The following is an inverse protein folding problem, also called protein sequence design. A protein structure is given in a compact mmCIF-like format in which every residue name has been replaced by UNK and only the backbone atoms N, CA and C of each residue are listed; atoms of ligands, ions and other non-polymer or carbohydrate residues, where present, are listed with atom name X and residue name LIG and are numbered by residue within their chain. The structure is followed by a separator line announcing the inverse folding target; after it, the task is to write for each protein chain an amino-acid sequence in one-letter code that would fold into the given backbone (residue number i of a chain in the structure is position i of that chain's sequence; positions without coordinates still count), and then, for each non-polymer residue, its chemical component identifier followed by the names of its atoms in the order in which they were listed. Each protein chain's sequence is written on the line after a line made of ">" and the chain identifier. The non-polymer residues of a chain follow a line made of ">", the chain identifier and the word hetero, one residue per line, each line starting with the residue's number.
data_IF_226112809515
#
_entry.id   IF_226112809515
#
_cell.length_a   1.000
_cell.length_b   1.000
_cell.length_c   1.000
_cell.angle_alpha   90.00
_cell.angle_beta   90.00
_cell.angle_gamma   90.00
#
_symmetry.space_group_name_H-M   'P 1'
#
loop_
_entity.id
_entity.type
_entity.pdbx_description
1 polymer ?
#
# COMPACT_ATOMS: atom_id res chain seq x y z
N UNK A 1 -12.42 -22.42 -15.29
CA UNK A 1 -12.82 -22.80 -14.01
C UNK A 1 -12.58 -20.95 -13.31
N UNK A 2 -13.85 -20.85 -13.06
CA UNK A 2 -14.18 -19.44 -11.61
C UNK A 2 -12.25 -19.75 -10.72
N UNK A 3 -11.32 -18.28 -10.82
CA UNK A 3 -10.50 -18.76 -9.96
C UNK A 3 -10.89 -18.18 -8.10
N UNK A 4 -10.45 -19.32 -7.72
CA UNK A 4 -10.70 -18.46 -6.10
C UNK A 4 -9.97 -17.62 -5.23
N UNK A 5 -10.70 -16.71 -4.39
CA UNK A 5 -9.88 -15.49 -4.07
C UNK A 5 -9.69 -15.28 -2.77
N UNK A 6 -8.78 -15.35 -1.79
CA UNK A 6 -8.48 -14.61 -0.71
C UNK A 6 -8.80 -13.34 -0.42
N UNK A 7 -9.50 -12.74 0.04
CA UNK A 7 -9.28 -11.31 1.07
C UNK A 7 -8.56 -11.22 1.96
N UNK A 8 -7.13 -10.81 2.26
CA UNK A 8 -6.42 -10.79 3.32
C UNK A 8 -6.40 -9.18 3.87
N UNK A 9 -6.91 -8.76 5.19
CA UNK A 9 -6.90 -7.80 6.38
C UNK A 9 -6.11 -7.90 7.33
N UNK A 10 -4.73 -7.18 7.26
CA UNK A 10 -4.19 -6.77 8.34
C UNK A 10 -4.89 -5.74 9.37
N UNK A 11 -4.98 -5.93 10.77
CA UNK A 11 -5.98 -4.62 11.45
C UNK A 11 -5.24 -4.64 12.38
N UNK A 12 -5.51 -3.49 12.98
CA UNK A 12 -5.06 -3.12 14.45
C UNK A 12 -5.94 -2.15 14.71
N UNK A 13 -6.63 -1.80 15.95
CA UNK A 13 -7.71 -1.40 16.61
C UNK A 13 -8.66 -1.09 15.19
N UNK A 14 -9.06 -2.17 14.82
CA UNK A 14 -10.61 -2.34 14.02
C UNK A 14 -11.57 -1.42 14.32
N UNK A 15 -12.05 -0.41 13.63
CA UNK A 15 -13.28 0.27 14.41
C UNK A 15 -14.47 0.29 13.62
N UNK A 16 -15.52 1.13 13.43
CA UNK A 16 -16.41 1.12 12.55
C UNK A 16 -16.77 1.36 11.26
N UNK A 17 -15.25 1.46 10.31
CA UNK A 17 -14.77 1.82 9.11
C UNK A 17 -15.16 0.34 8.42
N UNK A 18 -13.73 -0.52 9.63
CA UNK A 18 -13.75 -1.82 9.35
C UNK A 18 -15.24 -2.86 9.16
N UNK A 19 -16.13 -2.42 9.90
CA UNK A 19 -17.17 -3.29 9.84
C UNK A 19 -17.58 -2.81 8.40
N UNK A 20 -18.04 -1.59 7.64
CA UNK A 20 -18.27 -1.03 6.54
C UNK A 20 -17.75 -1.45 5.53
N UNK A 21 -16.43 -2.11 5.52
CA UNK A 21 -15.45 -2.24 4.44
C UNK A 21 -15.85 -4.14 4.43
N UNK A 22 -16.45 -4.51 5.31
CA UNK A 22 -16.74 -5.97 5.40
C UNK A 22 -17.98 -6.21 4.79
N UNK A 23 -18.68 -5.28 5.14
CA UNK A 23 -20.46 -5.62 4.47
C UNK A 23 -20.09 -4.84 2.83
N UNK A 24 -19.08 -3.85 2.49
CA UNK A 24 -18.77 -3.84 1.22
C UNK A 24 -17.87 -4.91 0.32
N UNK A 25 -17.20 -5.64 0.98
CA UNK A 25 -16.42 -7.07 0.21
C UNK A 25 -17.67 -8.17 0.38
N UNK A 26 -18.30 -8.11 1.55
CA UNK A 26 -19.41 -9.03 0.91
C UNK A 26 -20.60 -8.76 -0.22
N UNK A 27 -20.92 -7.73 -0.12
CA UNK A 27 -21.50 -7.73 -1.52
C UNK A 27 -20.82 -7.38 -2.81
N UNK A 28 -19.78 -7.77 -3.13
CA UNK A 28 -19.03 -7.77 -4.36
C UNK A 28 -19.72 -8.70 -5.27
N UNK A 29 -19.56 -8.72 -6.70
CA UNK A 29 -19.66 -8.96 -7.95
C UNK A 29 -18.98 -10.42 -8.22
N UNK A 30 -17.97 -10.54 -7.50
CA UNK A 30 -16.99 -11.77 -7.97
C UNK A 30 -17.11 -12.35 -6.16
N UNK A 31 -17.23 -13.47 -6.30
CA UNK A 31 -17.34 -14.36 -4.81
C UNK A 31 -16.13 -13.73 -4.52
N UNK A 32 -16.25 -14.04 -3.27
CA UNK A 32 -14.60 -13.90 -2.19
C UNK A 32 -14.80 -15.42 -1.71
N UNK A 33 -13.79 -16.06 -1.69
CA UNK A 33 -13.62 -17.26 -1.53
C UNK A 33 -13.57 -17.43 0.35
N UNK A 34 -12.74 -16.72 0.97
CA UNK A 34 -12.53 -16.46 2.07
C UNK A 34 -11.76 -14.94 2.62
N UNK A 35 -12.31 -14.17 3.63
CA UNK A 35 -11.90 -13.30 4.38
C UNK A 35 -11.06 -13.59 5.45
N UNK A 36 -9.49 -13.48 5.04
CA UNK A 36 -8.36 -14.07 6.35
C UNK A 36 -8.13 -12.31 6.81
N UNK A 37 -8.25 -12.13 8.33
CA UNK A 37 -7.87 -10.74 8.86
C UNK A 37 -6.60 -11.42 9.91
N UNK A 38 -5.79 -10.83 9.92
CA UNK A 38 -4.63 -11.13 10.50
C UNK A 38 -4.75 -9.35 11.44
N UNK A 39 -5.51 -10.04 12.79
CA UNK A 39 -5.81 -8.70 14.08
C UNK A 39 -4.65 -8.62 15.21
N UNK A 40 -3.85 -7.55 14.98
CA UNK A 40 -3.16 -7.53 15.92
C UNK A 40 -3.52 -6.71 17.48
N UNK A 41 -3.44 -7.81 18.40
CA UNK A 41 -3.48 -7.50 19.60
C UNK A 41 -5.44 -7.85 19.87
N UNK A 42 -5.76 -9.17 20.47
CA UNK A 42 -6.77 -10.04 20.35
C UNK A 42 -8.04 -8.93 21.41
N UNK A 43 -7.33 -7.99 22.41
CA UNK A 43 -7.86 -7.11 23.37
C UNK A 43 -8.96 -5.82 22.24
N UNK A 44 -8.45 -5.97 21.67
CA UNK A 44 -8.70 -4.88 19.99
C UNK A 44 -9.95 -5.76 19.24
N UNK A 45 -9.75 -6.76 19.17
CA UNK A 45 -10.99 -7.32 18.77
C UNK A 45 -12.53 -6.97 19.42
N UNK A 46 -13.71 -6.37 18.37
CA UNK A 46 -14.50 -6.83 18.95
C UNK A 46 -15.26 -8.09 18.83
N UNK A 47 -15.63 -8.98 19.26
CA UNK A 47 -16.21 -10.02 19.62
C UNK A 47 -17.95 -10.11 18.76
N UNK A 48 -18.40 -8.95 18.96
CA UNK A 48 -19.83 -8.56 18.12
C UNK A 48 -19.42 -9.06 16.69
N UNK A 49 -18.40 -9.28 16.23
CA UNK A 49 -17.98 -9.16 14.57
C UNK A 49 -18.12 -10.70 14.12
N UNK A 50 -17.56 -11.50 15.43
CA UNK A 50 -17.50 -12.89 15.38
C UNK A 50 -19.01 -13.43 15.19
N UNK A 51 -20.22 -12.76 15.83
CA UNK A 51 -21.56 -13.23 15.68
C UNK A 51 -22.24 -12.39 14.08
N UNK A 52 -21.81 -11.54 13.87
CA UNK A 52 -21.98 -10.91 13.09
C UNK A 52 -21.38 -11.21 11.50
N UNK A 53 -20.47 -11.36 11.21
CA UNK A 53 -19.64 -11.71 10.48
C UNK A 53 -18.85 -13.19 10.80
N UNK A 54 -19.53 -14.24 10.80
CA UNK A 54 -19.21 -15.71 10.80
C UNK A 54 -18.13 -16.15 9.79
N UNK A 55 -18.33 -16.00 8.83
CA UNK A 55 -17.83 -15.87 7.86
C UNK A 55 -16.12 -15.48 7.49
N UNK A 56 -15.41 -14.60 8.40
CA UNK A 56 -14.10 -14.24 8.55
C UNK A 56 -13.47 -15.33 9.36
N UNK A 57 -12.14 -15.69 8.75
CA UNK A 57 -11.27 -16.45 9.37
C UNK A 57 -10.19 -15.51 10.28
N UNK A 58 -10.26 -15.21 11.36
CA UNK A 58 -9.57 -14.33 12.32
C UNK A 58 -8.20 -15.34 13.27
N UNK A 59 -7.18 -14.53 12.79
CA UNK A 59 -5.93 -14.71 13.30
C UNK A 59 -5.34 -13.83 14.00
N UNK A 60 -4.94 -13.46 15.79
CA UNK A 60 -4.76 -12.89 16.18
C UNK A 60 -2.95 -13.14 16.87
N UNK A 61 -2.36 -11.89 16.51
CA UNK A 61 -1.11 -11.62 16.87
C UNK A 61 -0.89 -10.78 17.88
N UNK A 62 0.36 -10.99 18.45
CA UNK A 62 0.97 -10.04 19.56
C UNK A 62 1.36 -8.53 18.38
N UNK A 63 1.45 -7.48 18.94
CA UNK A 63 1.98 -6.42 18.72
C UNK A 63 3.40 -6.52 18.32
N UNK A 64 4.35 -7.26 19.23
CA UNK A 64 6.12 -7.46 19.04
C UNK A 64 5.99 -8.70 17.70
N UNK A 65 5.08 -9.23 17.16
CA UNK A 65 5.10 -10.20 16.57
C UNK A 65 4.37 -9.35 15.00
N UNK A 66 4.16 -8.32 14.88
CA UNK A 66 3.55 -7.32 13.50
C UNK A 66 4.94 -6.84 12.89
N UNK A 67 5.06 -7.08 11.21
CA UNK A 67 6.17 -6.34 10.55
C UNK A 67 5.01 -6.42 9.64
N UNK A 68 4.74 -5.51 8.85
CA UNK A 68 4.04 -5.35 7.50
C UNK A 68 4.55 -6.05 6.35
N UNK A 69 5.72 -7.13 6.26
CA UNK A 69 5.68 -7.96 5.27
C UNK A 69 5.44 -9.11 5.67
N UNK A 70 6.19 -9.39 6.51
CA UNK A 70 6.11 -11.11 7.54
C UNK A 70 4.82 -11.46 7.87
N UNK A 71 3.66 -10.27 8.21
CA UNK A 71 2.51 -10.61 8.67
C UNK A 71 1.68 -10.75 7.24
N UNK A 72 1.63 -10.17 6.17
CA UNK A 72 1.06 -10.88 5.02
C UNK A 72 1.41 -11.83 4.75
N UNK A 73 3.29 -12.40 4.89
CA UNK A 73 3.35 -13.22 4.06
C UNK A 73 3.22 -15.08 4.65
N UNK A 74 2.91 -14.47 6.56
CA UNK A 74 2.02 -15.28 6.82
C UNK A 74 0.61 -15.75 6.50
N UNK A 75 -0.14 -14.87 6.29
CA UNK A 75 -1.76 -14.61 5.91
C UNK A 75 -1.47 -15.22 4.18
N UNK A 76 -0.21 -15.15 3.51
CA UNK A 76 -0.05 -15.40 2.67
C UNK A 76 -0.36 -17.20 2.32
N UNK A 77 0.71 -17.69 3.58
CA UNK A 77 1.06 -19.21 3.35
C UNK A 77 -0.43 -19.87 3.86
N UNK A 78 -1.32 -18.85 4.69
CA UNK A 78 -2.50 -19.59 5.40
C UNK A 78 -3.55 -19.32 3.83
N UNK A 79 -3.74 -18.88 2.95
CA UNK A 79 -4.10 -18.78 1.56
C UNK A 79 -4.64 -20.32 1.08
N UNK A 80 -5.48 -20.49 0.77
CA UNK A 80 -5.48 -21.56 -0.33
C UNK A 80 -6.00 -21.23 -1.57
N UNK A 81 -6.16 -20.29 -1.84
CA UNK A 81 -7.22 -19.49 -3.08
C UNK A 81 -5.78 -19.56 -4.48
N UNK A 82 -6.32 -18.87 -5.92
CA UNK A 82 -5.54 -18.46 -6.83
C UNK A 82 -5.05 -17.30 -6.46
N UNK A 83 -5.71 -16.28 -6.26
CA UNK A 83 -5.97 -15.41 -5.96
C UNK A 83 -5.35 -15.23 -5.01
N UNK A 84 -4.76 -14.03 -4.17
CA UNK A 84 -4.88 -13.59 -3.07
C UNK A 84 -5.12 -11.81 -3.04
N UNK A 85 -6.40 -11.09 -2.57
CA UNK A 85 -6.17 -9.54 -2.49
C UNK A 85 -5.68 -9.18 -1.31
N UNK A 86 -4.46 -8.32 -1.17
CA UNK A 86 -4.27 -7.68 0.42
C UNK A 86 -5.42 -5.89 0.56
N UNK A 87 -5.87 -5.87 1.26
CA UNK A 87 -6.32 -4.36 1.58
C UNK A 87 -5.82 -4.15 2.89
N UNK A 88 -5.88 -2.83 2.69
CA UNK A 88 -5.53 -2.17 4.57
C UNK A 88 -7.15 -1.90 5.08
N UNK A 89 -7.38 -1.97 6.41
CA UNK A 89 -8.72 -1.65 6.93
C UNK A 89 -9.37 -0.82 6.77
N UNK A 90 -8.61 0.08 6.06
CA UNK A 90 -9.46 1.71 5.71
C UNK A 90 -9.72 1.79 4.66
N UNK A 91 -9.58 0.90 3.75
CA UNK A 91 -9.92 1.08 1.92
C UNK A 91 -10.93 0.63 2.07
N UNK A 92 -11.99 1.68 1.80
CA UNK A 92 -13.50 1.09 0.93
C UNK A 92 -13.43 0.62 -0.24
N UNK A 93 -13.92 -0.61 -0.81
CA UNK A 93 -14.28 -0.80 -2.21
C UNK A 93 -15.90 0.69 -2.39
N UNK A 94 -15.27 1.12 -3.48
CA UNK A 94 -16.18 2.56 -4.33
C UNK A 94 -17.12 1.67 -4.59
N UNK A 95 -17.41 0.79 -5.10
CA UNK A 95 -18.51 -0.15 -5.87
C UNK A 95 -18.59 -1.78 -5.65
N UNK A 96 -19.60 -2.27 -6.27
CA UNK A 96 -19.38 -3.84 -5.98
C UNK A 96 -18.80 -4.52 -7.14
N UNK A 97 -17.87 -3.93 -7.93
CA UNK A 97 -16.96 -4.50 -8.83
C UNK A 97 -15.72 -4.61 -8.69
N UNK A 98 -15.12 -3.88 -7.88
CA UNK A 98 -13.44 -4.15 -7.11
C UNK A 98 -13.22 -5.07 -7.62
N UNK A 99 -13.36 -6.62 -6.67
CA UNK A 99 -12.89 -7.75 -7.01
C UNK A 99 -12.48 -8.15 -8.52
N UNK A 100 -14.15 -7.98 -9.03
CA UNK A 100 -13.89 -8.44 -10.11
C UNK A 100 -12.87 -7.55 -11.21
N UNK A 101 -13.29 -6.25 -11.37
CA UNK A 101 -12.57 -4.92 -12.39
C UNK A 101 -11.00 -5.71 -11.58
N UNK A 102 -10.26 -5.85 -10.70
CA UNK A 102 -9.53 -6.06 -10.27
C UNK A 102 -8.42 -7.78 -10.81
N UNK A 103 -9.47 -8.29 -10.69
CA UNK A 103 -9.19 -9.92 -10.81
C UNK A 103 -8.99 -9.91 -12.98
N UNK A 104 -9.98 -9.50 -13.48
CA UNK A 104 -9.74 -9.06 -14.82
C UNK A 104 -8.53 -8.65 -15.52
N UNK A 105 -8.00 -7.43 -14.31
CA UNK A 105 -6.59 -6.73 -14.82
C UNK A 105 -5.40 -7.69 -14.55
N UNK A 106 -5.29 -8.24 -13.50
CA UNK A 106 -4.52 -9.18 -13.20
C UNK A 106 -4.61 -10.78 -14.16
N UNK A 107 -5.37 -11.02 -14.45
CA UNK A 107 -5.72 -12.08 -15.27
C UNK A 107 -5.43 -11.80 -17.13
N UNK A 108 -5.78 -10.53 -17.09
CA UNK A 108 -5.26 -10.05 -18.52
C UNK A 108 -4.27 -10.81 -19.91
N UNK A 109 -2.95 -10.74 -18.81
CA UNK A 109 -1.73 -11.65 -19.59
C UNK A 109 -1.14 -12.63 -18.39
N UNK A 110 -0.62 -13.49 -18.95
CA UNK A 110 -0.49 -14.47 -17.76
C UNK A 110 1.33 -14.11 -17.43
N UNK A 111 1.72 -13.38 -17.95
CA UNK A 111 2.44 -12.83 -17.35
C UNK A 111 2.70 -11.56 -16.00
N UNK A 112 1.35 -11.26 -16.71
CA UNK A 112 1.05 -10.17 -14.95
C UNK A 112 1.28 -10.95 -13.83
N UNK A 113 1.82 -10.31 -12.80
CA UNK A 113 2.29 -11.23 -11.73
C UNK A 113 1.36 -10.96 -10.10
N UNK A 114 1.25 -9.46 -10.65
CA UNK A 114 0.59 -8.51 -9.59
C UNK A 114 -0.53 -7.32 -10.01
N UNK A 115 -1.75 -6.83 -9.45
CA UNK A 115 -2.66 -5.82 -10.22
C UNK A 115 -2.58 -5.08 -9.00
N UNK A 116 -2.82 -3.59 -8.70
CA UNK A 116 -3.04 -2.76 -7.73
C UNK A 116 -4.52 -2.00 -8.18
N UNK A 117 -5.40 -1.36 -7.05
CA UNK A 117 -6.46 -0.46 -7.06
C UNK A 117 -6.28 0.80 -7.69
N UNK A 118 -7.20 1.62 -8.04
CA UNK A 118 -7.21 3.08 -7.94
C UNK A 118 -6.96 3.62 -6.31
N UNK A 119 -6.61 4.12 -5.98
CA UNK A 119 -6.83 4.85 -4.85
C UNK A 119 -8.00 6.68 -4.91
N UNK A 120 -9.38 6.06 -4.47
CA UNK A 120 -9.85 7.62 -4.56
C UNK A 120 -9.67 8.51 -3.30
N UNK A 121 -9.60 9.89 -2.93
CA UNK A 121 -9.87 10.79 -2.17
C UNK A 121 -11.42 10.67 -1.37
N UNK A 122 -11.21 10.39 -0.09
CA UNK A 122 -12.74 10.34 0.76
C UNK A 122 -12.95 11.94 0.63
N UNK A 123 -14.11 12.25 1.48
CA UNK A 123 -15.35 13.56 1.37
C UNK A 123 -13.84 14.33 2.25
N UNK A 124 -13.01 13.96 3.10
CA UNK A 124 -12.48 14.84 3.91
C UNK A 124 -11.39 15.38 3.75
N UNK A 125 -10.89 14.73 2.60
CA UNK A 125 -9.57 14.54 1.95
C UNK A 125 -9.15 16.03 1.35
N UNK A 126 -7.76 16.42 2.25
CA UNK A 126 -7.35 18.07 2.09
C UNK A 126 -7.33 18.07 0.15
N UNK A 127 -7.11 19.52 -0.09
CA UNK A 127 -7.16 19.68 -1.49
C UNK A 127 -5.95 19.13 -2.37
N UNK A 128 -4.63 19.26 -1.36
CA UNK A 128 -3.19 18.97 -1.84
C UNK A 128 -3.24 17.35 -1.81
N UNK A 129 -4.13 16.78 -1.01
CA UNK A 129 -3.88 14.62 -1.05
C UNK A 129 -4.62 14.65 -1.81
N UNK A 130 -6.14 15.30 -2.53
CA UNK A 130 -7.25 14.76 -3.59
C UNK A 130 -5.62 14.91 -4.70
N UNK A 131 -5.30 16.21 -4.95
CA UNK A 131 -4.32 15.88 -6.07
C UNK A 131 -3.38 15.12 -6.18
N UNK A 132 -2.57 15.12 -5.16
CA UNK A 132 -1.49 13.52 -5.01
C UNK A 132 -2.49 12.19 -5.44
N UNK A 133 -3.24 12.12 -5.27
CA UNK A 133 -4.30 10.57 -5.45
C UNK A 133 -4.26 10.71 -6.71
N UNK A 134 -4.76 11.89 -7.40
CA UNK A 134 -5.14 11.46 -8.99
C UNK A 134 -3.97 11.78 -9.69
N UNK A 135 -2.76 12.01 -9.48
CA UNK A 135 -1.65 12.63 -9.75
C UNK A 135 -1.02 10.68 -9.97
N UNK A 136 -1.01 10.17 -8.64
CA UNK A 136 -0.80 8.78 -8.71
C UNK A 136 -1.32 7.71 -9.04
N UNK A 137 -2.45 8.05 -9.01
CA UNK A 137 -3.80 7.06 -9.61
C UNK A 137 -4.86 7.48 -10.93
N UNK A 138 -3.76 7.75 -11.67
CA UNK A 138 -4.91 8.34 -12.95
C UNK A 138 -5.95 7.71 -13.71
N UNK A 139 -6.94 7.84 -14.48
CA UNK A 139 -7.75 7.37 -14.70
C UNK A 139 -7.74 5.98 -15.60
N UNK A 140 -6.54 6.36 -16.74
CA UNK A 140 -6.04 5.04 -17.42
C UNK A 140 -5.62 4.01 -16.90
N UNK A 141 -6.15 2.91 -16.67
CA UNK A 141 -5.38 1.76 -16.70
C UNK A 141 -3.94 1.58 -17.05
N UNK A 142 -2.77 0.97 -16.89
CA UNK A 142 -1.40 0.43 -17.44
C UNK A 142 -1.03 -0.60 -17.07
N UNK A 143 0.10 -1.34 -17.97
CA UNK A 143 0.91 -2.32 -16.80
C UNK A 143 2.28 -1.90 -17.27
N UNK A 144 2.93 -2.18 -16.16
CA UNK A 144 4.71 -2.02 -16.49
C UNK A 144 5.22 -3.43 -16.13
N UNK A 145 6.15 -2.86 -17.07
CA UNK A 145 7.17 -4.00 -17.32
C UNK A 145 8.79 -4.01 -16.71
N UNK A 146 9.56 -4.48 -17.09
CA UNK A 146 11.33 -4.53 -16.79
C UNK A 146 11.44 -3.21 -17.90
N UNK A 147 11.29 -3.08 -19.03
CA UNK A 147 11.69 -2.44 -20.23
C UNK A 147 11.25 -1.02 -20.05
N UNK A 148 10.34 -0.51 -19.00
CA UNK A 148 9.53 0.32 -18.76
C UNK A 148 10.21 1.13 -17.85
N UNK A 149 11.46 0.68 -16.91
CA UNK A 149 12.47 1.24 -16.06
C UNK A 149 13.27 2.42 -17.05
N UNK A 150 13.18 2.59 -17.61
CA UNK A 150 13.88 3.39 -18.24
C UNK A 150 13.36 4.78 -18.58
N UNK A 151 12.01 4.61 -18.89
CA UNK A 151 11.01 5.26 -18.91
C UNK A 151 10.18 5.70 -17.12
N UNK A 152 10.11 5.44 -17.02
CA UNK A 152 9.33 5.74 -15.74
C UNK A 152 10.13 5.65 -14.14
N UNK A 153 11.20 5.21 -13.92
CA UNK A 153 12.40 4.97 -12.85
C UNK A 153 11.24 4.32 -11.91
N UNK A 154 11.10 4.51 -10.73
CA UNK A 154 10.73 4.09 -9.71
C UNK A 154 9.39 3.44 -9.84
N UNK A 155 8.56 4.15 -10.46
CA UNK A 155 7.12 4.32 -10.73
C UNK A 155 6.80 2.61 -11.44
N UNK A 156 7.99 2.46 -12.30
CA UNK A 156 7.86 0.40 -12.57
C UNK A 156 7.46 -0.15 -11.58
N UNK A 157 8.19 -0.06 -10.19
CA UNK A 157 7.83 -0.80 -9.25
C UNK A 157 6.51 -0.42 -8.31
N UNK A 158 5.98 0.34 -8.27
CA UNK A 158 4.62 1.02 -7.79
C UNK A 158 3.89 0.13 -7.79
N UNK A 159 3.74 -0.79 -6.73
CA UNK A 159 2.62 -1.42 -6.22
C UNK A 159 2.09 -1.15 -4.62
N UNK A 160 0.46 -1.18 -4.71
CA UNK A 160 -0.06 -0.64 -2.90
C UNK A 160 -0.80 -1.65 -2.12
N UNK A 161 -0.09 -2.31 -1.10
CA UNK A 161 -1.14 -2.93 -0.87
C UNK A 161 -2.41 -1.84 0.12
N UNK A 162 -2.81 -1.26 -0.07
CA UNK A 162 -3.89 -0.59 0.56
C UNK A 162 -4.95 -1.12 -0.55
N UNK A 163 -4.91 -1.80 -1.51
CA UNK A 163 -5.61 -2.72 -2.28
C UNK A 163 -4.79 -3.46 -3.78
N UNK A 164 -4.27 -4.73 -3.14
CA UNK A 164 -3.61 -5.10 -4.43
C UNK A 164 -3.87 -7.32 -4.88
N UNK A 165 -4.00 -7.36 -5.73
CA UNK A 165 -4.08 -8.90 -5.89
C UNK A 165 -3.10 -9.24 -6.67
N UNK A 166 -2.53 -10.65 -6.02
CA UNK A 166 -1.44 -11.35 -6.62
C UNK A 166 -1.60 -12.49 -7.37
N UNK A 167 -1.13 -13.04 -8.03
CA UNK A 167 -1.21 -14.91 -8.54
C UNK A 167 -0.27 -15.14 -7.12
N UNK A 168 -1.07 -16.40 -6.72
CA UNK A 168 -0.32 -17.28 -5.64
C UNK A 168 0.61 -17.64 -6.41
N UNK A 169 0.80 -18.60 -7.20
CA UNK A 169 1.78 -19.45 -7.85
C UNK A 169 3.26 -18.05 -8.03
N UNK A 170 3.03 -17.18 -8.94
CA UNK A 170 3.88 -16.42 -9.41
C UNK A 170 4.78 -15.81 -7.79
N UNK A 171 3.46 -15.12 -6.87
CA UNK A 171 3.99 -14.88 -5.65
C UNK A 171 4.74 -15.89 -4.48
N UNK A 172 5.08 -17.26 -5.06
CA UNK A 172 5.60 -18.31 -4.18
C UNK A 172 6.80 -18.25 -5.10
N UNK A 173 6.83 -18.02 -6.50
CA UNK A 173 7.92 -18.29 -7.58
C UNK A 173 9.00 -17.04 -6.68
N UNK A 174 8.33 -16.20 -6.60
CA UNK A 174 8.96 -14.54 -6.04
C UNK A 174 9.53 -15.01 -4.84
N UNK A 175 9.25 -15.61 -4.02
CA UNK A 175 9.87 -15.87 -2.58
C UNK A 175 8.76 -15.00 -1.77
N UNK A 176 7.65 -14.48 -2.38
CA UNK A 176 6.78 -13.59 -1.48
C UNK A 176 7.23 -12.49 -0.88
N UNK A 177 6.31 -11.66 0.09
CA UNK A 177 6.99 -10.89 0.90
C UNK A 177 8.25 -10.82 1.91
N UNK A 178 8.85 -9.34 1.43
CA UNK A 178 10.29 -9.56 2.56
C UNK A 178 10.02 -9.52 3.94
N UNK A 179 10.84 -10.45 5.06
CA UNK A 179 10.55 -10.23 6.31
C UNK A 179 10.88 -9.04 6.87
N UNK A 180 10.72 -8.82 8.33
CA UNK A 180 11.69 -7.61 8.90
C UNK A 180 11.49 -6.32 8.18
N UNK A 181 10.65 -5.68 7.48
CA UNK A 181 10.52 -4.59 6.88
C UNK A 181 9.95 -3.72 7.32
N UNK A 182 10.01 -2.26 7.65
CA UNK A 182 9.21 -1.11 8.54
C UNK A 182 8.37 -0.40 7.48
N UNK A 183 8.80 -0.59 6.10
CA UNK A 183 7.64 0.00 4.61
C UNK A 183 7.96 -0.62 3.69
N UNK A 184 7.01 -0.86 2.48
CA UNK A 184 7.31 -0.63 1.21
C UNK A 184 7.80 -2.37 0.97
N UNK A 185 7.04 -3.38 2.00
CA UNK A 185 6.84 -4.88 1.42
C UNK A 185 6.37 -5.05 -0.24
N UNK A 186 4.96 -4.19 -0.25
CA UNK A 186 4.68 -4.14 -1.75
C UNK A 186 5.61 -3.64 -2.57
N UNK A 187 6.28 -2.68 -2.65
CA UNK A 187 7.56 -1.62 -3.66
C UNK A 187 8.21 -2.80 -3.94
N UNK A 188 8.78 -3.83 -2.55
CA UNK A 188 10.30 -4.37 -3.00
C UNK A 188 9.64 -5.90 -3.66
N UNK A 189 8.64 -6.78 -3.32
CA UNK A 189 8.14 -7.79 -3.90
C UNK A 189 7.79 -7.20 -5.13
N UNK A 190 7.05 -5.75 -5.55
CA UNK A 190 7.17 -5.59 -6.94
C UNK A 190 8.24 -5.28 -7.96
N UNK A 191 9.54 -5.01 -7.05
CA UNK A 191 10.73 -4.53 -7.87
C UNK A 191 11.47 -6.03 -8.41
N UNK A 192 11.26 -7.51 -7.28
CA UNK A 192 11.44 -8.39 -7.49
C UNK A 192 11.00 -9.41 -8.66
N UNK A 193 9.24 -9.20 -8.58
CA UNK A 193 8.58 -9.46 -9.75
C UNK A 193 8.76 -9.10 -11.18
N UNK A 194 8.90 -7.71 -10.88
CA UNK A 194 9.68 -6.72 -12.40
C UNK A 194 10.87 -7.63 -12.93
N UNK A 195 11.89 -7.99 -12.02
CA UNK A 195 13.11 -8.01 -12.15
C UNK A 195 13.35 -9.61 -13.11
N UNK A 196 12.37 -10.36 -12.25
CA UNK A 196 12.12 -11.73 -13.00
C UNK A 196 11.65 -11.71 -14.20
N UNK A 197 10.69 -10.64 -14.75
CA UNK A 197 10.23 -10.87 -15.96
C UNK A 197 8.72 -10.92 -15.88
N UNK A 198 8.03 -10.39 -14.87
CA UNK A 198 6.41 -9.98 -14.62
C UNK A 198 6.32 -9.00 -14.86
N UNK A 199 5.06 -8.50 -15.21
CA UNK A 199 3.92 -7.60 -15.06
C UNK A 199 3.75 -6.96 -13.97
N UNK A 200 3.52 -5.57 -13.46
CA UNK A 200 2.46 -5.25 -12.41
C UNK A 200 1.82 -4.40 -13.18
N UNK A 201 -0.36 -4.91 -13.59
CA UNK A 201 -1.05 -3.85 -14.00
C UNK A 201 -1.37 -3.24 -12.51
N UNK A 202 -1.80 -2.03 -13.57
CA UNK A 202 -2.73 -0.59 -12.95
C UNK A 202 -3.90 -0.83 -12.76
N UNK A 203 -5.10 -1.12 -12.48
CA UNK A 203 -6.06 -1.29 -12.83
C UNK A 203 -7.00 0.47 -12.71
N UNK A 204 -7.24 1.08 -13.37
CA UNK A 204 -7.95 2.32 -13.23
C UNK A 204 -9.63 2.00 -12.60
N UNK A 205 -10.16 0.78 -12.93
CA UNK A 205 -11.69 0.66 -12.98
C UNK A 205 -11.59 0.02 -11.38
N UNK A 206 -10.85 -0.59 -10.69
CA UNK A 206 -10.86 -1.26 -9.67
C UNK A 206 -11.07 0.09 -8.82
N UNK A 207 -11.45 0.23 -7.89
CA UNK A 207 -11.74 1.82 -7.09
C UNK A 207 -11.87 1.29 -5.93
N UNK A 208 -11.06 1.93 -4.79
CA UNK A 208 -11.25 1.82 -3.49
C UNK A 208 -10.93 3.59 -2.87
N UNK A 209 -12.04 3.91 -2.11
CA UNK A 209 -12.05 4.96 -1.31
C UNK A 209 -10.92 4.91 -0.02
N UNK A 210 -9.44 5.77 -0.29
CA UNK A 210 -8.65 5.89 1.18
C UNK A 210 -7.58 6.99 0.90
N UNK A 211 -7.64 7.60 1.78
CA UNK A 211 -6.96 9.04 1.97
C UNK A 211 -6.82 9.68 3.43
N UNK A 212 -5.21 9.68 3.60
CA UNK A 212 -5.14 10.57 5.01
C UNK A 212 -4.64 11.73 4.69
N UNK A 213 -5.37 12.61 5.43
CA UNK A 213 -4.65 13.83 6.09
C UNK A 213 -3.69 13.97 7.24
N UNK A 214 -2.40 13.69 6.42
CA UNK A 214 -1.17 13.32 7.78
C UNK A 214 -0.89 15.10 8.24
N UNK A 215 -0.61 15.50 9.46
CA UNK A 215 0.05 16.48 9.89
C UNK A 215 1.69 16.55 9.12
N UNK A 216 1.98 17.46 8.92
CA UNK A 216 3.59 17.87 8.91
C UNK A 216 4.76 17.06 9.52
N UNK A 217 4.70 16.58 10.66
CA UNK A 217 5.04 15.42 11.33
C UNK A 217 4.91 14.24 11.51
N UNK A 218 3.62 14.25 10.57
CA UNK A 218 3.17 12.12 10.41
C UNK A 218 3.97 12.07 8.94
N UNK A 219 4.17 13.15 8.47
CA UNK A 219 4.59 13.09 7.29
C UNK A 219 6.02 13.06 7.64
N UNK A 220 7.12 13.52 7.99
CA UNK A 220 8.13 13.62 8.32
C UNK A 220 8.57 11.62 9.02
N UNK A 221 7.91 11.19 9.49
CA UNK A 221 7.83 10.07 10.56
C UNK A 221 8.11 9.26 9.42
N UNK A 222 6.64 9.09 8.24
CA UNK A 222 6.56 8.29 7.79
C UNK A 222 7.77 8.28 6.18
N UNK A 223 7.82 9.50 6.24
CA UNK A 223 8.74 9.54 5.26
C UNK A 223 9.98 9.27 5.75
N UNK A 224 10.52 9.11 6.63
CA UNK A 224 11.95 8.64 7.36
C UNK A 224 11.57 6.91 7.26
N UNK A 225 10.61 6.63 7.83
CA UNK A 225 10.59 4.98 7.57
C UNK A 225 10.67 4.99 6.06
N UNK A 226 10.05 5.48 5.44
CA UNK A 226 9.99 4.85 3.82
C UNK A 226 11.79 5.15 3.55
N UNK A 227 12.45 6.13 3.81
CA UNK A 227 13.97 6.25 4.17
C UNK A 227 14.52 5.11 3.91
N UNK A 228 14.30 4.45 5.37
CA UNK A 228 15.13 3.37 6.05
C UNK A 228 14.77 2.10 5.35
N UNK A 229 13.46 1.90 4.60
CA UNK A 229 13.25 0.85 3.70
C UNK A 229 13.82 0.75 2.67
N UNK A 230 14.18 2.42 2.01
CA UNK A 230 14.88 2.42 0.29
C UNK A 230 16.35 2.26 1.26
N UNK A 231 16.88 2.29 2.52
CA UNK A 231 18.25 2.41 2.28
C UNK A 231 18.58 0.50 2.59
N UNK A 232 17.55 0.09 2.99
CA UNK A 232 17.96 -1.46 3.97
C UNK A 232 17.83 -2.47 2.28
N UNK A 233 17.49 -2.44 1.45
CA UNK A 233 17.01 -2.74 -0.04
C UNK A 233 17.64 -2.05 -0.97
N UNK A 234 18.78 -1.86 -1.26
CA UNK A 234 19.69 -1.37 -2.36
C UNK A 234 19.44 -2.21 -3.26
N UNK A 235 19.28 -3.20 -3.19
CA UNK A 235 19.21 -3.92 -4.36
C UNK A 235 17.88 -4.11 -5.49
N UNK A 236 17.00 -3.01 -4.43
CA UNK A 236 16.01 -3.01 -5.52
C UNK A 236 15.92 -1.31 -5.68
N UNK A 237 16.12 -0.61 -5.03
CA UNK A 237 16.24 0.90 -4.98
C UNK A 237 17.37 1.48 -5.12
N UNK A 238 18.56 1.28 -5.32
CA UNK A 238 19.88 1.90 -5.87
C UNK A 238 20.09 2.02 -7.17
N UNK A 239 19.47 1.32 -8.26
CA UNK A 239 19.24 1.45 -9.61
C UNK A 239 17.97 2.24 -10.18
N UNK A 240 17.65 3.20 -8.95
CA UNK A 240 16.09 3.87 -9.69
C UNK A 240 16.06 4.90 -8.56
N UNK A 241 16.12 6.13 -9.35
CA UNK A 241 16.38 7.49 -8.36
C UNK A 241 14.60 7.54 -7.80
N UNK A 242 14.40 8.04 -7.27
CA UNK A 242 13.75 7.93 -6.52
C UNK A 242 12.51 9.34 -6.62
N UNK A 243 13.81 10.33 -6.42
CA UNK A 243 14.00 11.79 -5.53
C UNK A 243 12.97 12.67 -7.28
N UNK A 244 13.59 12.12 -8.10
CA UNK A 244 13.17 12.58 -9.68
C UNK A 244 11.39 12.51 -9.67
N UNK A 245 10.69 11.49 -9.25
CA UNK A 245 9.09 11.55 -8.94
C UNK A 245 8.73 12.77 -7.76
N UNK A 246 9.22 12.73 -6.82
CA UNK A 246 8.90 13.34 -5.61
C UNK A 246 9.05 14.97 -6.46
N UNK A 247 9.87 15.49 -6.86
CA UNK A 247 10.20 17.42 -7.60
C UNK A 247 9.30 17.26 -7.89
N UNK A 248 8.90 16.05 -9.34
CA UNK A 248 7.76 16.31 -10.63
C UNK A 248 6.51 16.61 -9.85
N UNK A 249 6.19 15.54 -8.39
CA UNK A 249 4.81 15.76 -8.08
C UNK A 249 4.60 17.29 -7.61
N UNK A 250 6.04 17.87 -6.41
CA UNK A 250 5.92 19.02 -6.41
C UNK A 250 5.67 20.16 -7.01
N UNK A 251 6.25 19.95 -7.72
CA UNK A 251 6.15 21.14 -9.36
C UNK A 251 4.53 21.51 -9.54
N UNK A 252 4.00 19.64 -9.74
CA UNK A 252 2.84 19.78 -10.76
C UNK A 252 1.65 20.15 -9.11
N UNK A 253 1.58 19.74 -8.41
CA UNK A 253 0.78 20.03 -7.27
C UNK A 253 0.87 21.55 -7.36
N UNK A 254 2.05 22.42 -6.96
CA UNK A 254 2.10 23.95 -6.87
C UNK A 254 1.38 24.42 -8.33
N UNK A 255 1.84 24.26 -9.40
CA UNK A 255 1.00 24.09 -10.65
C UNK A 255 -0.76 24.53 -10.54
N UNK A 256 -0.80 23.02 -10.08
CA UNK A 256 -2.18 22.74 -10.05
C UNK A 256 -2.78 23.97 -8.81
N UNK A 257 -2.08 24.18 -7.80
CA UNK A 257 -3.22 24.81 -6.63
C UNK A 257 -3.11 26.40 -7.59
N UNK A 258 -2.01 26.89 -8.68
CA UNK A 258 -2.38 28.42 -9.04
C UNK A 258 -3.55 28.16 -9.80
N UNK A 259 -3.28 27.10 -11.09
CA UNK A 259 -4.45 26.79 -12.25
C UNK A 259 -5.92 26.75 -11.21
N UNK A 260 -5.98 26.42 -9.96
CA UNK A 260 -7.37 26.44 -9.16
C UNK A 260 -7.31 27.36 -8.15
N UNK A 261 -6.90 28.82 -8.37
CA UNK A 261 -7.05 29.72 -7.74
C UNK A 261 -6.66 29.90 -6.42
N UNK A 262 -6.03 28.96 -5.54
CA UNK A 262 -5.63 28.42 -4.46
C UNK A 262 -4.32 28.42 -3.53
N UNK A 263 -3.88 29.96 -4.14
CA UNK A 263 -2.96 30.37 -3.81
C UNK A 263 -2.37 29.89 -1.99
N UNK A 264 -3.51 30.84 -1.65
CA UNK A 264 -2.99 30.60 0.28
C UNK A 264 -2.86 28.93 0.74
N UNK A 265 -2.50 28.26 -0.27
CA UNK A 265 -2.46 26.56 0.43
C UNK A 265 -0.84 26.54 0.09
N UNK A 266 -0.46 27.21 -0.71
CA UNK A 266 0.83 27.10 -1.51
C UNK A 266 2.16 27.14 -0.11
N UNK A 267 2.03 27.93 0.98
CA UNK A 267 2.85 27.99 2.42
C UNK A 267 3.00 26.37 2.59
N UNK A 268 1.60 26.38 3.32
CA UNK A 268 1.26 25.21 4.04
C UNK A 268 1.78 23.68 3.32
N UNK A 269 1.39 23.64 1.97
CA UNK A 269 2.03 22.83 0.70
C UNK A 269 3.52 22.57 0.68
N UNK A 270 4.28 23.47 0.80
CA UNK A 270 6.04 23.73 0.59
C UNK A 270 6.36 23.64 2.04
N UNK A 271 6.00 23.84 3.23
CA UNK A 271 6.21 23.39 4.40
C UNK A 271 6.35 21.89 4.45
N UNK A 272 4.77 21.30 4.02
CA UNK A 272 4.69 19.85 4.17
C UNK A 272 5.49 19.12 3.62
N UNK A 273 5.99 19.38 2.13
CA UNK A 273 7.01 18.38 1.23
C UNK A 273 8.34 19.05 1.73
N UNK A 274 8.81 19.92 2.46
CA UNK A 274 10.12 20.06 2.93
C UNK A 274 9.73 18.79 4.31
N UNK A 275 9.14 19.02 5.35
CA UNK A 275 9.09 17.85 6.18
C UNK A 275 8.84 16.23 5.68
N UNK A 276 8.42 16.04 4.74
CA UNK A 276 8.47 14.84 3.53
C UNK A 276 9.75 14.56 3.18
N UNK A 277 10.52 15.28 2.49
CA UNK A 277 11.97 15.38 2.25
C UNK A 277 12.89 15.52 2.91
N UNK A 278 12.67 16.01 4.55
CA UNK A 278 13.77 15.80 5.71
C UNK A 278 13.64 14.70 6.43
N UNK A 279 12.33 14.00 6.38
CA UNK A 279 12.01 12.73 6.90
C UNK A 279 12.71 11.36 5.83
N UNK A 280 12.46 11.94 4.89
CA UNK A 280 12.92 10.94 3.40
C UNK A 280 14.58 10.54 3.22
N UNK A 281 15.41 11.88 3.75
CA UNK A 281 16.66 12.11 3.99
C UNK A 281 17.45 11.68 5.29
N UNK A 282 16.42 11.90 6.20
CA UNK A 282 17.03 11.52 7.55
C UNK A 282 17.23 9.65 7.67
N UNK A 283 15.89 9.21 6.90
CA UNK A 283 15.76 7.64 6.89
C UNK A 283 16.77 6.90 5.90
N UNK A 284 16.85 7.60 4.99
CA UNK A 284 18.46 7.15 4.03
C UNK A 284 19.46 6.80 4.43
N UNK A 285 19.91 8.30 5.76
CA UNK A 285 20.76 7.82 6.18
C UNK A 285 21.27 7.63 7.93
N UNK A 286 19.76 6.87 7.91
CA UNK A 286 19.72 6.49 9.69
C UNK A 286 20.74 5.88 10.67
N UNK A 287 21.37 5.06 9.65
CA UNK A 287 22.72 4.60 10.08
C UNK A 287 23.72 5.56 10.61
N UNK A 288 24.01 6.65 10.32
CA UNK A 288 24.57 7.72 10.64
C UNK A 288 23.66 8.63 12.30
N UNK A 289 22.28 8.46 12.77
CA UNK A 289 21.74 8.40 13.61
C UNK A 289 21.86 7.81 14.84
N UNK A 290 22.23 8.53 16.01
CA UNK A 290 21.96 7.73 17.14
C UNK A 290 20.70 7.05 17.52
N UNK A 291 19.85 5.70 18.12
CA UNK A 291 19.15 5.34 18.67
C UNK A 291 18.14 5.94 19.08
N UNK A 292 18.26 7.09 19.79
CA UNK A 292 17.28 7.88 20.72
C UNK A 292 16.80 8.82 19.72
N UNK A 293 17.47 9.36 18.24
CA UNK A 293 16.66 9.87 17.36
C UNK A 293 16.52 9.21 15.97
N UNK A 294 16.75 7.74 16.07
CA UNK A 294 16.02 7.12 15.04
C UNK A 294 14.75 6.75 15.91
N UNK A 295 14.03 6.87 17.42
CA UNK A 295 13.07 6.44 17.91
C UNK A 295 12.40 7.17 17.85
N UNK A 296 13.03 8.44 17.41
CA UNK A 296 12.12 9.80 17.73
C UNK A 296 11.50 10.30 16.10
N UNK A 297 12.41 9.77 15.17
CA UNK A 297 12.11 10.14 13.56
C UNK A 297 11.11 8.93 13.06
N UNK A 298 10.72 7.56 13.89
CA UNK A 298 9.71 6.65 13.21
C UNK A 298 9.17 6.54 13.54
N UNK A 299 7.90 6.27 12.80
CA UNK A 299 7.02 6.00 12.87
C UNK A 299 6.33 5.07 13.86
N UNK A 300 7.14 3.43 13.64
CA UNK A 300 7.15 2.60 14.03
C UNK A 300 8.35 2.01 15.08
N UNK A 301 7.94 2.41 15.95
CA UNK A 301 9.06 1.84 17.09
C UNK A 301 9.28 0.54 17.80
N UNK A 302 8.40 -0.30 17.55
CA UNK A 302 8.79 -1.63 17.34
C UNK A 302 9.43 -2.03 16.60
N UNK A 303 9.51 -1.89 16.10
CA UNK A 303 10.18 -2.10 14.30
C UNK A 303 12.13 -2.54 14.73
N UNK A 304 12.24 -1.38 15.52
CA UNK A 304 13.66 -1.06 16.65
C UNK A 304 13.65 -1.97 17.81
N UNK A 305 12.69 -2.43 18.67
CA UNK A 305 12.70 -2.89 19.14
C UNK A 305 13.25 -4.62 19.32
N UNK A 306 14.66 -5.19 19.83
CA UNK A 306 14.93 -6.78 19.23
C UNK A 306 14.38 -7.05 21.08
#
# INVERSE_FOLDING_TARGET
>A
MEKKIDVIIPTYHPGREFGKLIDRLNKQTYPIHRMIIMNTEEEFWDKTWDIKYPFLEVHHIRKSEFDHGGTRKKAAEISQADIMIFMTQDALPADKNLVQKLTEALLADEKIGAAYARQLPNEECNFAERYTRSFNYPERSSVRIKEDLSKYGIKTYFCSNVCAAYKKEIYKEIGGFVEKTIFNEDMIYAGNLVQAGYGIAYAADARVIHSHNYSCMQQFHRNFDLGVSQAEHPEIFASVKSEGEGIRLVKQTFRYLISKKKIWLIPGFIMQSGFKYAGYLAGKNYRKLPQKVIMWCTMNPSYWKE
#
